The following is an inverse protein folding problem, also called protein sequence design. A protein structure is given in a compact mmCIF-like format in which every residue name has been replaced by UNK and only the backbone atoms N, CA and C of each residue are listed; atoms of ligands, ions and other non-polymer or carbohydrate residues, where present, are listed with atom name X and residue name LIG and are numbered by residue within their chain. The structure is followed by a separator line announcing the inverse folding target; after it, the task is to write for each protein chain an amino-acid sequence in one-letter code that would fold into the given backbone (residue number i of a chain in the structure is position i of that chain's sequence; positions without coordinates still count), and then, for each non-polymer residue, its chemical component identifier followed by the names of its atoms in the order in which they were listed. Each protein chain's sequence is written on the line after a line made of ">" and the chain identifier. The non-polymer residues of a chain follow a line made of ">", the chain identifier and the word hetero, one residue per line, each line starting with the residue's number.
data_IF_318227037883
#
_entry.id   IF_318227037883
#
_cell.length_a   1.000
_cell.length_b   1.000
_cell.length_c   1.000
_cell.angle_alpha   90.00
_cell.angle_beta   90.00
_cell.angle_gamma   90.00
#
_symmetry.space_group_name_H-M   'P 1'
#
loop_
_entity.id
_entity.type
_entity.pdbx_description
1 polymer ?
#
# COMPACT_ATOMS: atom_id res chain seq x y z
N UNK A 1 9.66 70.07 -4.95
CA UNK A 1 9.42 69.70 -3.29
C UNK A 1 8.60 69.39 -2.65
N UNK A 2 8.38 68.02 -2.46
CA UNK A 2 7.66 67.31 -1.16
C UNK A 2 8.54 65.99 -0.48
N UNK A 3 8.34 66.09 0.18
CA UNK A 3 9.50 64.83 0.52
C UNK A 3 8.71 63.76 0.92
N UNK A 4 8.88 62.68 0.54
CA UNK A 4 8.24 61.29 0.77
C UNK A 4 8.97 60.64 2.13
N UNK A 5 8.39 60.12 3.31
CA UNK A 5 8.99 59.62 4.84
C UNK A 5 8.58 57.89 4.27
N UNK A 6 9.55 57.20 4.36
CA UNK A 6 9.48 55.64 4.15
C UNK A 6 9.39 55.92 5.72
N UNK A 7 8.04 55.06 5.89
CA UNK A 7 7.80 54.45 7.50
C UNK A 7 8.23 52.22 7.33
N UNK A 8 9.43 51.99 7.95
CA UNK A 8 9.89 51.09 8.25
C UNK A 8 8.76 50.41 8.98
N UNK A 9 7.76 48.99 8.87
CA UNK A 9 7.53 48.16 10.07
C UNK A 9 8.61 47.81 10.94
N UNK A 10 8.86 47.89 12.08
CA UNK A 10 9.97 46.87 13.28
C UNK A 10 8.86 46.07 13.24
N UNK A 11 9.40 44.87 13.31
CA UNK A 11 9.17 43.38 13.21
C UNK A 11 9.56 43.23 14.79
N UNK A 12 8.90 43.63 16.26
CA UNK A 12 9.54 42.42 17.47
C UNK A 12 9.12 41.00 17.66
N UNK A 13 10.46 40.60 17.69
CA UNK A 13 10.46 38.83 17.61
C UNK A 13 9.92 38.79 19.26
N UNK A 14 8.97 37.70 19.20
CA UNK A 14 8.42 37.56 20.51
C UNK A 14 9.04 35.85 20.49
N UNK A 15 10.06 36.13 21.14
CA UNK A 15 10.34 34.80 22.33
C UNK A 15 9.55 33.93 23.20
N UNK A 16 9.26 33.00 23.06
CA UNK A 16 8.34 32.05 23.81
C UNK A 16 9.24 31.27 24.10
N UNK A 17 9.80 31.18 25.72
CA UNK A 17 10.83 30.85 26.24
C UNK A 17 9.38 29.71 27.08
N UNK A 18 9.68 28.28 26.50
CA UNK A 18 9.12 27.08 27.37
C UNK A 18 10.44 26.65 28.56
N UNK A 19 9.74 26.88 29.64
CA UNK A 19 10.40 26.55 30.74
C UNK A 19 10.13 24.74 30.88
N UNK A 20 11.39 24.31 30.70
CA UNK A 20 11.15 22.71 31.20
C UNK A 20 11.17 22.69 32.70
N UNK A 21 10.19 22.16 32.73
CA UNK A 21 9.96 21.44 34.22
C UNK A 21 10.13 20.29 34.41
N UNK A 22 11.20 19.89 35.26
CA UNK A 22 12.10 18.17 35.54
C UNK A 22 11.48 18.06 37.00
N UNK A 23 10.53 16.87 36.62
CA UNK A 23 9.99 16.45 37.76
C UNK A 23 11.39 15.30 38.33
N UNK A 24 12.42 15.51 39.59
CA UNK A 24 13.22 14.75 39.57
C UNK A 24 12.13 13.82 41.19
N UNK A 25 12.34 12.79 40.67
CA UNK A 25 12.22 11.45 41.72
C UNK A 25 13.50 10.90 42.28
N UNK A 26 13.23 11.11 43.89
CA UNK A 26 14.11 10.47 44.74
C UNK A 26 14.26 9.31 44.55
N UNK A 27 15.20 8.16 45.59
CA UNK A 27 15.62 7.20 45.42
C UNK A 27 15.19 6.40 47.16
N UNK A 28 15.05 5.17 47.12
CA UNK A 28 14.47 4.58 48.16
C UNK A 28 13.35 4.26 48.88
N UNK A 29 13.22 2.78 48.10
CA UNK A 29 12.08 1.73 49.45
C UNK A 29 13.08 0.40 48.73
N UNK A 30 14.07 -0.44 49.16
CA UNK A 30 14.44 -1.81 48.90
C UNK A 30 13.67 -2.52 49.58
N UNK A 31 12.95 -3.28 48.85
CA UNK A 31 12.20 -4.28 49.87
C UNK A 31 12.53 -5.90 49.36
N UNK A 32 12.75 -6.96 50.24
CA UNK A 32 13.30 -7.83 50.71
C UNK A 32 13.02 -8.85 49.40
N UNK A 33 14.21 -10.17 49.37
CA UNK A 33 14.07 -11.12 48.95
C UNK A 33 14.13 -12.18 49.79
N UNK A 34 12.73 -12.83 49.66
CA UNK A 34 13.30 -14.32 50.52
C UNK A 34 13.94 -14.92 49.81
N UNK A 35 15.43 -15.57 50.80
CA UNK A 35 16.10 -16.88 50.94
C UNK A 35 15.15 -18.07 50.62
N UNK A 36 16.01 -19.34 49.68
CA UNK A 36 15.32 -20.91 49.34
C UNK A 36 16.65 -21.07 50.53
N UNK A 37 15.84 -22.39 51.16
CA UNK A 37 17.28 -23.20 51.90
C UNK A 37 17.49 -24.57 50.95
N UNK A 38 19.09 -24.56 51.06
CA UNK A 38 19.95 -25.51 50.89
C UNK A 38 19.34 -26.62 52.01
N UNK A 39 19.19 -27.96 51.48
CA UNK A 39 19.22 -28.98 51.97
C UNK A 39 20.26 -30.10 50.76
N UNK A 40 21.33 -31.05 51.54
CA UNK A 40 22.22 -31.77 51.06
C UNK A 40 22.06 -33.14 50.89
N UNK A 41 22.83 -33.73 49.96
CA UNK A 41 22.83 -35.01 49.86
C UNK A 41 22.17 -36.47 50.09
N UNK A 42 22.48 -37.40 49.12
CA UNK A 42 22.88 -38.52 49.08
C UNK A 42 23.43 -39.56 47.89
N UNK A 43 24.00 -40.15 47.48
CA UNK A 43 24.45 -40.96 46.64
C UNK A 43 23.55 -42.14 46.48
N UNK A 44 23.30 -42.83 45.08
CA UNK A 44 23.05 -44.10 44.81
C UNK A 44 22.52 -44.36 43.92
N UNK A 45 23.97 -45.14 43.23
CA UNK A 45 24.25 -45.99 41.73
C UNK A 45 23.09 -47.30 41.62
N UNK A 46 22.48 -47.03 40.09
CA UNK A 46 22.27 -48.09 39.58
C UNK A 46 21.86 -47.90 38.25
N UNK A 47 22.36 -48.34 36.86
CA UNK A 47 22.03 -47.96 35.87
C UNK A 47 20.98 -48.79 35.48
N UNK A 48 19.94 -48.40 34.53
CA UNK A 48 19.07 -48.91 33.33
C UNK A 48 18.65 -47.87 32.25
N UNK A 49 18.76 -48.89 31.43
CA UNK A 49 18.50 -48.45 30.17
C UNK A 49 17.69 -47.79 29.65
N UNK A 50 17.68 -46.57 29.22
CA UNK A 50 16.01 -45.91 28.62
C UNK A 50 15.92 -46.46 27.53
N UNK A 51 14.49 -46.46 27.68
CA UNK A 51 13.97 -46.50 26.67
C UNK A 51 13.38 -44.88 26.07
N UNK A 52 13.43 -44.64 24.56
CA UNK A 52 13.24 -43.45 24.01
C UNK A 52 11.73 -43.21 23.65
N UNK A 53 11.15 -42.70 24.49
CA UNK A 53 9.92 -42.19 24.21
C UNK A 53 10.06 -41.20 22.89
N UNK A 54 8.91 -41.23 21.87
CA UNK A 54 8.85 -39.91 20.51
C UNK A 54 8.34 -38.62 20.94
N UNK A 55 8.84 -37.92 20.48
CA UNK A 55 8.66 -36.20 20.87
C UNK A 55 7.10 -35.91 20.57
N UNK A 56 6.73 -35.24 21.25
CA UNK A 56 5.28 -34.62 21.03
C UNK A 56 5.08 -33.38 20.35
N UNK A 57 6.37 -32.71 19.34
CA UNK A 57 6.61 -31.62 18.73
C UNK A 57 5.63 -31.16 17.74
N UNK A 58 4.62 -31.97 16.92
CA UNK A 58 4.60 -31.78 15.74
C UNK A 58 2.59 -31.45 15.83
N UNK A 59 2.05 -31.93 16.47
CA UNK A 59 0.71 -31.37 16.97
C UNK A 59 0.32 -30.50 17.12
N UNK A 60 0.94 -29.43 18.52
CA UNK A 60 0.64 -28.64 18.46
C UNK A 60 1.08 -27.03 17.76
N UNK A 61 1.66 -27.25 16.84
CA UNK A 61 2.33 -26.08 15.81
C UNK A 61 1.27 -26.20 14.54
N UNK A 62 0.60 -27.39 14.28
CA UNK A 62 -0.51 -27.20 13.09
C UNK A 62 -1.41 -26.46 13.80
N UNK A 63 -1.68 -27.06 15.16
CA UNK A 63 -3.62 -26.48 15.49
C UNK A 63 -3.22 -24.76 15.97
N UNK A 64 -1.89 -24.34 16.27
CA UNK A 64 -2.05 -22.84 16.19
C UNK A 64 -1.70 -22.29 14.63
N UNK A 65 -1.02 -23.05 14.15
CA UNK A 65 -1.24 -22.27 12.80
C UNK A 65 -2.56 -22.26 11.77
N UNK A 66 -3.14 -22.99 12.26
CA UNK A 66 -4.74 -23.01 11.54
C UNK A 66 -5.37 -21.56 12.16
N UNK A 67 -5.45 -21.72 13.74
CA UNK A 67 -5.88 -20.52 14.45
C UNK A 67 -5.11 -19.49 14.25
N UNK A 68 -4.00 -19.46 14.00
CA UNK A 68 -3.24 -17.69 13.40
C UNK A 68 -3.78 -17.44 12.11
N UNK A 69 -3.91 -18.38 11.05
CA UNK A 69 -4.44 -18.21 10.13
C UNK A 69 -6.01 -18.02 9.53
N UNK A 70 -6.68 -18.63 10.66
CA UNK A 70 -8.50 -17.89 11.14
C UNK A 70 -8.57 -16.52 11.32
N UNK A 71 -7.69 -16.90 12.64
CA UNK A 71 -7.73 -15.02 13.13
C UNK A 71 -7.25 -14.16 12.21
N UNK A 72 -5.93 -14.16 11.48
CA UNK A 72 -5.20 -13.23 10.39
C UNK A 72 -6.65 -12.58 9.22
N UNK A 73 -7.32 -13.92 8.92
CA UNK A 73 -8.20 -14.02 8.26
C UNK A 73 -9.56 -12.86 8.39
N UNK A 74 -10.06 -13.47 9.46
CA UNK A 74 -10.94 -12.48 10.34
C UNK A 74 -10.76 -10.75 10.89
N UNK A 75 -9.20 -10.97 10.72
CA UNK A 75 -8.91 -9.30 10.61
C UNK A 75 -8.68 -8.38 9.61
N UNK A 76 -8.09 -9.83 8.47
CA UNK A 76 -8.09 -8.23 7.40
C UNK A 76 -9.15 -8.39 6.84
N UNK A 77 -10.50 -9.02 6.90
CA UNK A 77 -11.89 -9.15 6.24
C UNK A 77 -12.58 -7.91 7.05
N UNK A 78 -12.10 -7.93 8.56
CA UNK A 78 -12.61 -6.49 8.96
C UNK A 78 -11.99 -4.90 8.73
N UNK A 79 -10.75 -5.60 8.48
CA UNK A 79 -10.11 -4.36 8.03
C UNK A 79 -9.86 -3.70 6.36
N UNK A 80 -10.02 -4.64 5.56
CA UNK A 80 -9.46 -4.58 3.97
C UNK A 80 -11.00 -5.49 3.32
N UNK A 81 -12.43 -4.94 3.59
CA UNK A 81 -13.37 -5.92 2.72
C UNK A 81 -13.02 -6.11 1.65
N UNK A 82 -13.82 -7.37 1.03
CA UNK A 82 -13.53 -7.71 -0.28
C UNK A 82 -14.56 -6.64 -1.35
N UNK A 83 -13.74 -6.16 -2.41
CA UNK A 83 -14.18 -5.83 -3.66
C UNK A 83 -15.17 -6.49 -4.35
N UNK A 84 -16.28 -6.26 -4.38
CA UNK A 84 -16.74 -6.92 -6.21
C UNK A 84 -16.85 -5.69 -6.79
N UNK A 85 -16.60 -6.58 -8.44
CA UNK A 85 -15.92 -5.67 -9.61
C UNK A 85 -16.24 -6.59 -10.81
N UNK A 86 -15.80 -5.71 -11.85
CA UNK A 86 -16.57 -6.21 -13.43
C UNK A 86 -14.98 -6.00 -13.99
N UNK A 87 -15.03 -6.69 -14.92
CA UNK A 87 -14.27 -6.08 -16.17
C UNK A 87 -14.63 -6.21 -17.23
N UNK A 88 -15.89 -6.31 -17.66
CA UNK A 88 -16.69 -5.62 -18.17
C UNK A 88 -16.81 -4.25 -18.98
N UNK A 89 -16.35 -3.71 -20.34
CA UNK A 89 -16.48 -3.05 -21.12
C UNK A 89 -15.50 -1.78 -20.19
N UNK A 90 -14.04 -2.43 -19.79
CA UNK A 90 -13.04 -1.54 -19.12
C UNK A 90 -12.75 -0.29 -20.82
N UNK A 91 -12.46 0.26 -19.83
CA UNK A 91 -11.69 1.31 -21.28
C UNK A 91 -10.35 0.55 -21.67
N UNK A 92 -10.51 1.05 -23.19
CA UNK A 92 -9.26 0.42 -23.71
C UNK A 92 -7.51 0.39 -23.37
N UNK A 93 -7.51 1.57 -23.01
CA UNK A 93 -5.59 1.96 -21.92
C UNK A 93 -6.09 1.19 -20.93
N UNK A 94 -7.11 0.15 -20.05
CA UNK A 94 -7.03 -0.32 -19.29
C UNK A 94 -7.04 -2.06 -19.33
N UNK A 95 -7.43 -2.30 -20.85
CA UNK A 95 -7.42 -3.83 -21.37
C UNK A 95 -5.77 -3.58 -21.18
N UNK A 96 -5.26 -2.57 -22.29
CA UNK A 96 -4.24 -2.80 -22.19
C UNK A 96 -3.05 -2.78 -21.17
N UNK A 97 -2.98 -2.56 -20.03
CA UNK A 97 -2.55 -2.38 -18.79
C UNK A 97 -2.48 -4.10 -18.31
N UNK A 98 -3.59 -4.77 -18.44
CA UNK A 98 -4.09 -5.80 -18.26
C UNK A 98 -3.23 -6.50 -18.82
N UNK A 99 -3.23 -6.51 -19.98
CA UNK A 99 -2.72 -7.55 -21.03
C UNK A 99 -0.57 -7.24 -21.44
N UNK A 100 -0.40 -6.25 -20.67
CA UNK A 100 0.71 -5.88 -21.09
C UNK A 100 2.28 -6.59 -20.71
N UNK A 101 2.99 -7.20 -21.20
CA UNK A 101 4.18 -8.05 -21.20
C UNK A 101 5.56 -7.25 -21.63
N UNK A 102 6.61 -7.28 -20.77
CA UNK A 102 7.82 -7.38 -20.70
C UNK A 102 8.86 -7.57 -22.26
N UNK A 103 9.23 -6.92 -22.50
CA UNK A 103 10.28 -7.15 -23.63
C UNK A 103 11.49 -7.02 -23.63
N UNK A 104 13.05 -7.83 -23.30
CA UNK A 104 13.94 -7.65 -23.85
C UNK A 104 14.57 -6.26 -24.71
N UNK A 105 13.59 -5.96 -25.60
CA UNK A 105 13.78 -5.32 -26.55
C UNK A 105 13.37 -3.79 -26.32
N UNK A 106 12.55 -3.52 -24.91
CA UNK A 106 12.27 -2.08 -24.72
C UNK A 106 10.84 -1.92 -25.51
N UNK A 107 10.45 -3.52 -26.30
CA UNK A 107 8.99 -3.58 -26.80
C UNK A 107 8.14 -3.57 -25.87
N UNK A 108 6.84 -3.12 -25.52
CA UNK A 108 5.64 -3.16 -25.01
C UNK A 108 5.11 -4.53 -25.78
N UNK A 109 5.20 -5.21 -25.20
CA UNK A 109 4.20 -6.71 -26.04
C UNK A 109 2.76 -6.51 -25.43
N UNK A 110 1.90 -6.42 -26.12
CA UNK A 110 0.28 -6.55 -25.85
C UNK A 110 -0.01 -7.68 -26.07
N UNK A 111 -0.80 -8.91 -25.18
CA UNK A 111 -1.18 -9.88 -25.15
C UNK A 111 -2.51 -9.88 -26.37
N UNK A 112 -2.50 -10.58 -27.78
CA UNK A 112 -3.54 -11.10 -28.24
C UNK A 112 -4.66 -10.63 -27.47
N UNK A 113 -5.82 -10.36 -28.04
CA UNK A 113 -7.08 -10.10 -27.32
C UNK A 113 -7.81 -11.37 -27.91
N UNK A 114 -8.36 -11.85 -27.14
CA UNK A 114 -9.61 -12.84 -28.02
C UNK A 114 -10.39 -12.64 -28.71
N UNK A 115 -10.62 -12.52 -30.39
CA UNK A 115 -11.09 -12.03 -31.12
C UNK A 115 -12.64 -11.65 -30.54
N UNK A 116 -13.12 -11.90 -29.96
CA UNK A 116 -14.90 -11.84 -28.72
C UNK A 116 -14.75 -11.01 -28.22
N UNK A 117 -13.89 -10.12 -28.49
CA UNK A 117 -13.96 -7.99 -27.62
C UNK A 117 -13.76 -7.50 -28.74
N UNK A 118 -14.18 -7.91 -30.15
CA UNK A 118 -14.07 -6.32 -30.90
C UNK A 118 -15.46 -6.45 -31.69
N UNK A 119 -16.20 -6.91 -31.18
CA UNK A 119 -17.57 -6.82 -32.08
C UNK A 119 -18.10 -5.80 -30.92
N UNK A 120 -17.92 -4.18 -31.24
CA UNK A 120 -19.16 -3.16 -31.17
C UNK A 120 -18.93 -2.13 -31.38
N UNK A 121 -18.46 -1.88 -33.01
CA UNK A 121 -18.63 -0.85 -33.98
C UNK A 121 -18.06 -0.91 -35.15
N UNK A 122 -18.98 -1.32 -35.76
CA UNK A 122 -19.18 -1.37 -37.04
C UNK A 122 -20.65 -1.77 -37.75
N UNK A 123 -21.15 -0.15 -38.13
CA UNK A 123 -22.45 -0.34 -38.97
C UNK A 123 -21.73 -1.48 -40.79
N UNK A 124 -22.99 -1.73 -40.89
CA UNK A 124 -22.95 -2.79 -41.98
C UNK A 124 -22.37 -1.65 -43.55
N UNK A 125 -21.25 -2.56 -44.60
CA UNK A 125 -21.45 -2.53 -45.81
C UNK A 125 -20.52 -3.67 -46.06
N UNK A 126 -21.11 -4.45 -47.17
CA UNK A 126 -21.52 -6.00 -47.55
C UNK A 126 -20.35 -5.94 -48.61
N UNK A 127 -19.83 -7.57 -48.98
CA UNK A 127 -18.55 -7.96 -49.16
C UNK A 127 -18.04 -7.35 -50.49
N UNK A 128 -16.95 -7.84 -51.39
CA UNK A 128 -16.58 -9.85 -52.04
C UNK A 128 -15.71 -10.62 -51.38
N UNK A 129 -15.71 -11.51 -51.86
CA UNK A 129 -15.30 -12.96 -51.58
C UNK A 129 -13.84 -13.22 -52.05
N UNK A 130 -12.89 -14.32 -51.08
CA UNK A 130 -11.67 -15.14 -51.42
C UNK A 130 -10.67 -14.50 -51.71
N UNK A 131 -9.53 -14.75 -50.46
CA UNK A 131 -8.63 -15.70 -50.10
C UNK A 131 -8.15 -16.64 -49.07
N UNK A 132 -7.37 -17.26 -48.87
CA UNK A 132 -6.83 -18.50 -48.51
C UNK A 132 -6.12 -17.69 -47.06
N UNK A 133 -6.30 -18.16 -45.78
CA UNK A 133 -4.62 -17.29 -44.94
C UNK A 133 -3.64 -18.06 -45.13
N UNK A 134 -2.66 -17.32 -45.37
CA UNK A 134 -1.24 -18.33 -45.02
C UNK A 134 -0.65 -17.50 -43.65
N UNK A 135 -0.61 -18.50 -42.99
CA UNK A 135 0.07 -18.10 -40.96
C UNK A 135 1.65 -17.58 -41.32
N UNK A 136 1.78 -16.46 -40.98
CA UNK A 136 3.13 -16.00 -41.06
C UNK A 136 3.34 -15.05 -39.89
N UNK A 137 4.46 -15.48 -39.15
CA UNK A 137 4.12 -14.82 -37.89
C UNK A 137 3.85 -12.86 -37.43
N UNK A 138 2.98 -12.77 -36.79
CA UNK A 138 2.70 -11.22 -36.45
C UNK A 138 3.57 -10.17 -35.38
N UNK A 139 4.58 -9.85 -36.28
CA UNK A 139 5.71 -8.90 -34.96
C UNK A 139 4.53 -7.45 -35.75
N UNK A 140 3.75 -7.02 -34.49
CA UNK A 140 3.38 -5.89 -34.87
C UNK A 140 4.41 -4.86 -33.70
N UNK A 141 4.76 -4.18 -34.50
CA UNK A 141 5.76 -2.92 -34.36
C UNK A 141 4.35 -1.83 -34.28
N UNK A 142 4.08 -0.95 -33.03
CA UNK A 142 2.75 -0.24 -33.03
C UNK A 142 3.37 0.77 -33.59
N UNK A 143 2.97 1.11 -34.97
CA UNK A 143 2.99 2.74 -35.44
C UNK A 143 2.61 3.69 -34.89
N UNK A 144 3.36 4.59 -33.92
CA UNK A 144 2.80 5.73 -33.69
C UNK A 144 2.29 6.69 -34.33
N UNK A 145 2.55 6.92 -35.78
CA UNK A 145 2.41 7.82 -36.76
C UNK A 145 0.82 7.71 -36.53
N UNK A 146 0.13 7.12 -36.92
CA UNK A 146 -1.03 6.79 -37.11
C UNK A 146 -2.19 7.24 -35.72
N UNK A 147 -1.83 7.69 -34.66
CA UNK A 147 -2.14 8.09 -33.51
C UNK A 147 -1.81 9.40 -33.49
N UNK A 148 -1.00 10.24 -34.09
CA UNK A 148 0.04 11.87 -34.54
C UNK A 148 -1.17 12.06 -35.55
N UNK A 149 -1.57 11.34 -36.48
CA UNK A 149 -2.35 12.43 -37.45
C UNK A 149 -3.88 12.24 -37.66
N UNK A 150 -4.37 11.58 -36.22
CA UNK A 150 -6.01 11.76 -35.76
C UNK A 150 -6.39 12.73 -34.99
N UNK A 151 -4.91 13.91 -34.61
CA UNK A 151 -4.95 15.23 -34.41
C UNK A 151 -5.33 16.47 -35.27
N UNK A 152 -5.47 16.22 -36.39
CA UNK A 152 -5.39 17.18 -37.54
C UNK A 152 -6.34 17.33 -38.18
N UNK A 153 -7.51 16.04 -38.61
CA UNK A 153 -8.19 16.01 -39.65
C UNK A 153 -9.39 16.77 -39.03
N UNK A 154 -9.56 17.77 -39.63
CA UNK A 154 -11.01 19.28 -39.44
C UNK A 154 -11.94 18.41 -39.69
N UNK A 155 -12.82 17.92 -38.86
CA UNK A 155 -14.24 17.21 -39.89
C UNK A 155 -15.36 18.53 -39.95
N UNK A 156 -15.59 19.28 -40.95
CA UNK A 156 -16.57 19.57 -41.49
C UNK A 156 -18.03 18.62 -41.78
N UNK A 157 -18.35 18.41 -41.19
CA UNK A 157 -20.03 18.06 -41.34
C UNK A 157 -20.36 17.58 -39.55
N UNK A 158 -21.48 18.57 -39.86
CA UNK A 158 -22.59 18.78 -38.86
C UNK A 158 -22.61 18.65 -37.53
N UNK A 159 -22.15 18.42 -36.36
CA UNK A 159 -22.05 18.11 -34.85
C UNK A 159 -23.42 18.42 -34.69
N UNK A 160 -23.78 16.97 -33.57
CA UNK A 160 -24.93 17.57 -33.13
C UNK A 160 -24.35 18.00 -31.69
N UNK A 161 -24.87 19.25 -30.90
CA UNK A 161 -24.32 20.15 -30.47
C UNK A 161 -24.33 19.67 -28.82
N UNK A 162 -24.74 18.92 -28.74
CA UNK A 162 -25.38 18.34 -27.38
C UNK A 162 -24.10 16.90 -26.41
N UNK A 163 -22.97 16.04 -27.57
CA UNK A 163 -21.90 15.59 -27.13
C UNK A 163 -21.10 16.17 -26.80
N UNK A 164 -20.71 16.38 -25.38
CA UNK A 164 -19.28 16.64 -24.75
C UNK A 164 -18.00 16.36 -25.34
N UNK A 165 -17.02 16.78 -25.73
CA UNK A 165 -16.01 15.13 -26.27
C UNK A 165 -15.69 15.06 -24.94
N UNK A 166 -15.63 13.37 -25.32
CA UNK A 166 -15.58 12.43 -24.23
C UNK A 166 -13.92 12.44 -24.20
N UNK A 167 -13.17 13.17 -23.06
CA UNK A 167 -11.94 13.02 -22.89
C UNK A 167 -11.22 12.05 -22.77
N UNK A 168 -10.73 11.31 -23.72
CA UNK A 168 -9.92 10.28 -23.49
C UNK A 168 -9.42 9.65 -22.41
N UNK A 169 -9.11 8.55 -21.81
CA UNK A 169 -8.49 7.93 -20.63
C UNK A 169 -7.19 7.98 -21.24
N UNK A 170 -6.34 9.27 -20.72
CA UNK A 170 -4.89 8.92 -21.76
C UNK A 170 -3.57 8.69 -20.66
N UNK A 171 -2.79 7.29 -21.25
CA UNK A 171 -2.06 6.75 -20.41
C UNK A 171 -0.90 6.41 -21.61
N UNK A 172 0.49 7.25 -21.32
CA UNK A 172 0.85 6.37 -22.01
C UNK A 172 2.07 5.00 -21.73
N UNK A 173 2.72 4.64 -23.59
CA UNK A 173 2.64 3.10 -23.34
C UNK A 173 3.79 2.85 -22.43
N UNK A 174 4.86 3.83 -22.28
CA UNK A 174 6.06 3.33 -20.75
C UNK A 174 5.47 3.01 -19.43
N UNK A 175 4.19 3.70 -19.14
CA UNK A 175 3.56 3.82 -17.84
C UNK A 175 3.13 2.37 -18.08
N UNK A 176 2.44 1.66 -19.41
CA UNK A 176 1.76 0.34 -18.94
C UNK A 176 2.54 -0.55 -18.24
N UNK A 177 3.73 -0.76 -18.58
CA UNK A 177 4.43 -1.42 -17.83
C UNK A 177 4.93 -1.62 -16.45
N UNK A 178 5.26 0.13 -16.11
CA UNK A 178 5.40 0.40 -14.52
C UNK A 178 3.75 0.26 -13.80
N UNK A 179 2.12 0.52 -14.51
CA UNK A 179 1.73 -0.22 -13.62
C UNK A 179 1.00 -2.00 -13.38
N UNK A 180 1.67 -2.27 -14.01
CA UNK A 180 1.98 -4.10 -13.94
C UNK A 180 2.47 -4.27 -13.11
N UNK A 181 4.11 -3.82 -12.98
CA UNK A 181 5.02 -4.01 -12.23
C UNK A 181 4.68 -3.54 -11.11
N UNK A 182 3.81 -2.24 -10.80
CA UNK A 182 3.25 -1.75 -9.25
C UNK A 182 2.46 -2.49 -8.82
N UNK A 183 1.36 -3.40 -9.67
CA UNK A 183 0.64 -4.04 -8.81
C UNK A 183 1.09 -5.58 -8.97
N UNK A 184 1.59 -5.98 -9.76
CA UNK A 184 2.37 -7.44 -9.39
C UNK A 184 3.62 -7.12 -7.97
N UNK A 185 4.74 -6.33 -7.59
CA UNK A 185 4.73 -5.88 -6.81
C UNK A 185 4.10 -5.77 -5.02
N UNK A 186 2.82 -5.02 -5.18
CA UNK A 186 2.00 -4.72 -3.95
C UNK A 186 1.48 -6.32 -3.73
N UNK A 187 1.15 -6.88 -4.80
CA UNK A 187 0.67 -8.49 -4.89
C UNK A 187 1.42 -9.55 -4.29
N UNK A 188 2.65 -9.54 -4.49
CA UNK A 188 3.88 -9.94 -3.73
C UNK A 188 4.19 -9.74 -2.66
N UNK A 189 3.17 -8.70 -1.89
CA UNK A 189 3.33 -8.22 -0.98
C UNK A 189 4.56 -7.21 -0.58
N UNK A 190 5.04 -6.50 -1.69
CA UNK A 190 6.12 -5.66 -1.55
C UNK A 190 5.06 -4.33 -2.04
N UNK A 191 4.78 -3.53 -0.94
CA UNK A 191 3.83 -2.05 -1.12
C UNK A 191 4.34 -1.46 -1.90
N UNK A 192 4.22 -0.15 -3.10
CA UNK A 192 5.07 0.35 -3.47
C UNK A 192 4.28 1.88 -3.28
N UNK A 193 3.23 1.99 -1.87
CA UNK A 193 2.78 2.75 -1.81
C UNK A 193 1.33 3.32 -2.32
N UNK A 194 0.94 4.79 -2.91
CA UNK A 194 0.45 4.50 -3.64
C UNK A 194 0.59 3.97 -5.13
N UNK A 195 -0.18 3.56 -5.67
CA UNK A 195 -0.60 3.59 -7.39
C UNK A 195 -0.26 4.86 -8.72
N UNK A 196 0.79 4.90 -9.22
CA UNK A 196 0.51 5.82 -10.09
C UNK A 196 1.22 5.55 -11.20
N UNK A 197 1.79 4.86 -11.57
CA UNK A 197 2.29 4.72 -12.97
C UNK A 197 3.60 5.12 -13.27
N UNK A 198 4.18 5.83 -11.94
CA UNK A 198 5.25 6.33 -12.26
C UNK A 198 6.34 5.37 -11.81
N UNK A 199 7.61 5.13 -12.11
CA UNK A 199 8.62 4.53 -11.62
C UNK A 199 9.71 5.64 -10.16
N UNK A 200 8.96 6.07 -9.43
CA UNK A 200 9.56 6.29 -8.61
C UNK A 200 10.33 5.62 -7.33
N UNK A 201 11.26 6.66 -6.46
CA UNK A 201 11.43 5.56 -5.19
C UNK A 201 11.07 4.75 -4.54
N UNK A 202 9.70 4.75 -4.35
CA UNK A 202 9.33 3.62 -3.73
C UNK A 202 8.65 2.07 -4.26
N UNK A 203 8.74 2.58 -5.73
CA UNK A 203 7.96 1.76 -6.49
C UNK A 203 9.80 0.80 -7.09
N UNK A 204 11.08 1.19 -7.18
CA UNK A 204 12.12 0.37 -7.35
C UNK A 204 13.10 0.12 -6.14
N UNK A 205 12.22 0.51 -4.67
CA UNK A 205 12.74 0.17 -3.32
C UNK A 205 11.77 -1.24 -3.22
N UNK A 206 11.06 -1.32 -3.55
CA UNK A 206 10.08 -2.52 -3.73
C UNK A 206 10.49 -3.94 -4.48
N UNK A 207 10.57 -3.21 -6.34
CA UNK A 207 11.67 -3.76 -7.03
C UNK A 207 12.92 -4.85 -6.40
N UNK A 208 13.96 -4.00 -5.57
CA UNK A 208 14.72 -4.27 -5.14
C UNK A 208 14.90 -5.16 -3.98
N UNK A 209 13.68 -5.06 -2.93
CA UNK A 209 13.44 -6.03 -1.84
C UNK A 209 12.87 -7.27 -2.57
N UNK A 210 11.91 -7.10 -3.94
CA UNK A 210 11.75 -8.81 -4.22
C UNK A 210 12.96 -9.30 -4.98
N UNK A 211 13.62 -8.32 -5.88
CA UNK A 211 14.94 -9.47 -6.32
C UNK A 211 15.62 -9.69 -5.43
N UNK A 212 15.60 -9.00 -4.33
CA UNK A 212 17.06 -9.69 -2.72
C UNK A 212 15.96 -11.24 -2.43
N UNK A 213 14.80 -10.69 -2.24
CA UNK A 213 14.42 -12.03 -1.70
C UNK A 213 14.10 -13.12 -2.71
N UNK A 214 14.21 -12.71 -4.09
CA UNK A 214 14.36 -13.79 -4.59
C UNK A 214 15.70 -14.54 -5.45
N UNK A 215 16.84 -13.88 -5.10
CA UNK A 215 17.73 -13.89 -5.41
C UNK A 215 18.34 -13.73 -6.29
N UNK A 216 17.54 -12.09 -6.96
CA UNK A 216 17.96 -11.99 -8.18
C UNK A 216 19.10 -10.57 -7.83
N UNK A 217 20.24 -10.79 -9.08
CA UNK A 217 20.78 -9.12 -9.48
C UNK A 217 19.40 -7.95 -8.97
N UNK A 218 20.62 -7.08 -7.99
CA UNK A 218 19.57 -6.00 -7.69
C UNK A 218 19.98 -5.17 -8.47
N UNK A 219 18.75 -4.57 -9.02
CA UNK A 219 19.06 -3.16 -10.34
C UNK A 219 17.64 -2.12 -9.95
N UNK A 220 17.60 -1.06 -10.50
CA UNK A 220 17.34 0.09 -10.56
C UNK A 220 16.03 0.03 -11.80
N UNK A 221 16.05 -0.94 -12.53
CA UNK A 221 15.34 -1.42 -14.01
C UNK A 221 14.93 -2.41 -13.85
N UNK A 222 13.75 -2.76 -14.53
CA UNK A 222 12.97 -4.30 -14.80
C UNK A 222 14.25 -4.75 -15.83
N UNK A 223 14.57 -6.06 -15.76
CA UNK A 223 15.11 -7.14 -16.35
C UNK A 223 14.32 -8.28 -16.84
N UNK A 224 15.20 -9.53 -17.44
CA UNK A 224 14.24 -10.66 -17.74
C UNK A 224 13.85 -11.38 -16.75
N UNK A 225 14.78 -11.60 -15.94
CA UNK A 225 15.10 -12.55 -14.62
C UNK A 225 14.03 -11.47 -13.56
N UNK A 226 13.94 -10.44 -13.36
CA UNK A 226 12.42 -9.63 -12.43
C UNK A 226 11.44 -9.92 -13.00
N UNK A 227 11.29 -9.78 -14.12
CA UNK A 227 9.88 -9.67 -14.40
C UNK A 227 9.24 -11.19 -14.77
N UNK A 228 10.39 -12.25 -15.20
CA UNK A 228 9.97 -13.49 -14.98
C UNK A 228 9.68 -13.94 -13.82
N UNK A 229 10.27 -13.98 -13.30
CA UNK A 229 10.11 -14.13 -11.23
C UNK A 229 8.99 -13.46 -10.89
N UNK A 230 8.15 -11.81 -11.27
CA UNK A 230 7.41 -11.29 -11.39
C UNK A 230 5.96 -11.76 -11.51
N UNK A 231 5.99 -12.54 -12.71
CA UNK A 231 5.15 -12.81 -13.60
C UNK A 231 4.74 -14.74 -13.36
N UNK A 232 5.74 -15.56 -12.37
CA UNK A 232 5.80 -16.91 -12.09
C UNK A 232 4.51 -17.55 -11.23
N UNK A 233 4.03 -16.20 -10.35
CA UNK A 233 2.89 -16.72 -9.78
C UNK A 233 1.61 -16.98 -10.87
N UNK A 234 1.16 -17.47 -11.56
CA UNK A 234 -0.08 -17.55 -12.08
C UNK A 234 -1.14 -17.25 -12.07
N UNK A 235 -1.71 -17.03 -10.64
CA UNK A 235 -3.03 -16.62 -9.89
C UNK A 235 -2.76 -14.98 -9.96
N UNK A 236 -1.44 -14.43 -9.90
CA UNK A 236 -1.35 -13.08 -9.02
C UNK A 236 -1.35 -12.41 -11.12
N UNK A 237 -0.67 -13.04 -11.81
CA UNK A 237 -0.02 -12.92 -13.43
C UNK A 237 -1.73 -12.36 -14.16
N UNK A 238 -2.56 -13.44 -13.83
CA UNK A 238 -3.93 -13.28 -14.16
C UNK A 238 -4.88 -12.41 -13.52
N UNK A 239 -4.56 -11.67 -12.50
CA UNK A 239 -5.27 -10.89 -12.29
C UNK A 239 -5.68 -9.18 -12.81
N UNK A 240 -7.02 -8.70 -12.72
CA UNK A 240 -6.91 -7.69 -13.50
C UNK A 240 -6.37 -6.84 -12.99
N UNK A 241 -5.46 -6.05 -13.50
CA UNK A 241 -4.45 -4.69 -12.62
C UNK A 241 -5.96 -3.73 -12.48
N UNK A 242 -6.79 -3.29 -13.73
CA UNK A 242 -7.82 -2.35 -13.47
C UNK A 242 -9.33 -3.10 -13.40
N UNK A 243 -9.90 -2.81 -12.81
CA UNK A 243 -11.26 -3.12 -12.67
C UNK A 243 -12.38 -2.00 -12.78
N UNK A 244 -13.49 -2.37 -13.30
CA UNK A 244 -14.60 -1.63 -13.11
C UNK A 244 -15.69 -1.93 -11.78
N UNK A 245 -15.43 -0.39 -11.23
CA UNK A 245 -16.44 -1.00 -9.70
C UNK A 245 -17.55 -0.09 -9.43
N UNK A 246 -18.79 -0.35 -9.29
CA UNK A 246 -20.03 0.61 -9.12
C UNK A 246 -19.72 1.54 -7.68
N UNK A 247 -19.49 2.31 -7.69
CA UNK A 247 -19.68 3.27 -6.24
C UNK A 247 -21.18 2.94 -5.39
N UNK A 248 -20.83 3.28 -4.34
CA UNK A 248 -21.69 3.10 -3.17
C UNK A 248 -22.01 4.14 -2.64
N UNK A 249 -22.92 4.86 -1.72
CA UNK A 249 -23.02 5.70 -1.09
C UNK A 249 -22.02 5.33 0.39
N UNK A 250 -21.36 4.32 0.59
CA UNK A 250 -20.47 4.26 2.18
C UNK A 250 -19.18 4.38 1.29
N UNK A 251 -19.05 4.15 -0.06
CA UNK A 251 -17.27 4.88 -0.50
C UNK A 251 -17.31 6.36 -0.38
N UNK A 252 -18.69 7.48 -0.35
CA UNK A 252 -18.29 8.88 -0.54
C UNK A 252 -18.83 9.16 0.74
N UNK A 253 -17.99 8.69 2.26
CA UNK A 253 -18.72 9.51 3.27
C UNK A 253 -17.36 10.33 3.50
N UNK A 254 -17.97 12.07 3.12
CA UNK A 254 -17.02 13.25 2.85
C UNK A 254 -17.05 13.66 4.06
N UNK A 255 -16.79 14.93 4.48
CA UNK A 255 -16.31 15.24 6.18
C UNK A 255 -17.65 16.08 5.71
N UNK A 256 -17.98 16.64 6.64
CA UNK A 256 -19.14 18.09 6.74
C UNK A 256 -18.50 19.21 7.69
N UNK A 257 -18.01 18.63 8.84
CA UNK A 257 -17.57 19.93 9.56
C UNK A 257 -15.46 18.83 9.84
N UNK A 258 -14.87 20.46 9.65
CA UNK A 258 -12.75 20.04 9.84
C UNK A 258 -12.71 19.05 11.21
N UNK A 259 -13.32 18.76 11.58
CA UNK A 259 -13.14 17.59 13.16
C UNK A 259 -13.66 16.72 12.63
N UNK A 260 -14.64 16.05 11.96
CA UNK A 260 -15.08 14.62 11.71
C UNK A 260 -14.05 13.50 10.72
N UNK A 261 -12.64 14.11 10.75
CA UNK A 261 -11.72 13.29 10.45
C UNK A 261 -12.18 11.95 8.82
N UNK A 262 -12.95 12.20 8.31
CA UNK A 262 -14.00 11.54 7.11
C UNK A 262 -13.00 12.34 6.26
N UNK A 263 -13.02 11.71 4.89
CA UNK A 263 -12.48 12.39 3.50
C UNK A 263 -13.06 13.78 2.96
N UNK A 264 -11.71 14.29 2.64
CA UNK A 264 -11.90 15.72 1.97
C UNK A 264 -13.13 16.02 0.44
N UNK A 265 -12.72 14.48 0.33
CA UNK A 265 -13.29 15.07 -1.58
C UNK A 265 -13.75 13.08 -1.73
N UNK A 266 -14.85 12.95 -2.36
CA UNK A 266 -14.82 12.01 -3.17
C UNK A 266 -13.87 11.08 -3.84
N UNK A 267 -12.95 12.25 -4.58
CA UNK A 267 -11.45 11.50 -5.25
C UNK A 267 -10.60 10.92 -4.25
N UNK A 268 -10.19 11.52 -2.79
CA UNK A 268 -9.63 11.49 -1.81
C UNK A 268 -10.20 10.13 -1.44
N UNK A 269 -11.32 9.65 -1.48
CA UNK A 269 -12.05 8.40 -0.72
C UNK A 269 -11.91 7.39 -1.73
N UNK A 270 -12.05 7.34 -2.57
CA UNK A 270 -11.81 6.15 -3.87
C UNK A 270 -10.54 6.15 -4.16
N UNK A 271 -9.67 7.01 -4.62
CA UNK A 271 -8.12 7.25 -4.53
C UNK A 271 -7.61 5.68 -2.62
N UNK A 272 -7.82 6.18 -1.80
CA UNK A 272 -7.63 5.95 -0.60
C UNK A 272 -8.15 4.79 -0.68
N UNK A 273 -9.41 4.15 -1.06
CA UNK A 273 -9.98 2.28 -1.04
C UNK A 273 -9.23 1.90 -1.93
N UNK A 274 -8.71 2.44 -2.50
CA UNK A 274 -8.32 1.31 -4.23
C UNK A 274 -6.91 1.60 -4.48
N UNK A 275 -6.04 2.20 -3.08
CA UNK A 275 -4.41 2.26 -3.07
C UNK A 275 -3.95 3.39 -4.59
N UNK A 276 -4.56 4.32 -4.79
CA UNK A 276 -4.35 5.23 -5.98
C UNK A 276 -3.84 6.07 -5.73
N UNK A 277 -3.27 6.99 -6.73
CA UNK A 277 -2.96 8.29 -6.41
C UNK A 277 -4.26 9.32 -7.00
N UNK A 278 -4.85 10.09 -5.82
CA UNK A 278 -5.60 10.87 -6.24
C UNK A 278 -5.90 11.69 -7.90
N UNK A 279 -4.65 11.87 -8.48
CA UNK A 279 -3.93 11.99 -9.82
C UNK A 279 -4.55 11.23 -11.03
N UNK A 280 -4.49 9.44 -10.66
CA UNK A 280 -4.24 8.70 -11.17
C UNK A 280 -6.42 8.72 -11.51
N UNK A 281 -7.09 8.56 -10.16
CA UNK A 281 -8.39 8.57 -10.31
C UNK A 281 -9.02 9.44 -11.45
N UNK A 282 -8.48 10.58 -11.50
CA UNK A 282 -8.84 11.59 -12.05
C UNK A 282 -8.66 11.36 -13.68
N UNK A 283 -7.36 10.86 -13.53
CA UNK A 283 -7.07 10.30 -15.62
C UNK A 283 -7.94 8.95 -15.70
N UNK A 284 -8.27 8.14 -15.08
CA UNK A 284 -8.83 7.28 -15.35
C UNK A 284 -10.11 7.39 -15.55
N UNK A 285 -10.82 8.13 -14.92
CA UNK A 285 -12.78 8.49 -14.94
C UNK A 285 -12.02 10.10 -14.91
N UNK A 286 -11.84 10.59 -16.70
CA UNK A 286 -11.84 11.92 -16.70
C UNK A 286 -13.41 13.03 -16.89
N UNK A 287 -14.65 11.75 -17.38
CA UNK A 287 -15.69 12.03 -17.79
C UNK A 287 -17.00 11.66 -16.89
N UNK A 288 -16.11 10.50 -15.82
CA UNK A 288 -17.13 10.13 -15.09
C UNK A 288 -17.32 10.70 -13.66
N UNK A 289 -18.47 11.36 -13.40
CA UNK A 289 -19.12 11.96 -12.04
C UNK A 289 -17.89 10.96 -10.62
N UNK A 290 -17.91 11.28 -9.35
CA UNK A 290 -17.88 10.26 -8.51
C UNK A 290 -18.70 10.74 -7.71
N UNK A 291 -19.49 9.48 -8.00
CA UNK A 291 -21.29 9.51 -7.52
C UNK A 291 -21.55 7.83 -7.29
N UNK A 292 -22.51 7.68 -6.04
CA UNK A 292 -23.34 6.69 -6.04
C UNK A 292 -23.64 5.69 -7.13
N UNK A 293 -23.82 4.63 -7.19
CA UNK A 293 -24.33 4.22 -8.62
C UNK A 293 -23.52 4.13 -9.96
N UNK A 294 -22.91 5.11 -10.09
CA UNK A 294 -21.43 5.42 -10.99
C UNK A 294 -20.64 4.40 -11.10
N UNK A 295 -20.39 3.78 -12.54
CA UNK A 295 -19.37 2.80 -12.84
C UNK A 295 -18.01 3.82 -13.17
N UNK A 296 -16.75 3.20 -12.25
CA UNK A 296 -15.91 3.82 -12.58
C UNK A 296 -14.60 2.98 -12.70
N UNK A 297 -13.36 3.16 -13.43
CA UNK A 297 -12.33 2.54 -13.55
C UNK A 297 -11.29 2.88 -12.69
N UNK A 298 -10.68 1.51 -11.82
CA UNK A 298 -9.90 1.62 -10.12
C UNK A 298 -9.07 0.65 -10.62
N UNK A 299 -8.04 0.50 -9.64
CA UNK A 299 -6.81 -0.81 -9.71
C UNK A 299 -7.62 -1.45 -8.83
N UNK A 300 -6.90 -2.65 -9.22
CA UNK A 300 -7.65 -3.81 -7.96
C UNK A 300 -6.51 -3.91 -7.14
N UNK A 301 -6.95 -3.33 -5.44
CA UNK A 301 -6.41 -3.64 -4.82
C UNK A 301 -6.21 -5.20 -4.25
N UNK A 302 -6.00 -6.15 -4.80
CA UNK A 302 -5.80 -7.29 -4.81
C UNK A 302 -4.77 -8.07 -3.35
N UNK A 303 -5.15 -8.57 -2.48
CA UNK A 303 -4.15 -8.80 -1.01
C UNK A 303 -4.37 -10.23 -0.82
N UNK A 304 -3.10 -10.84 -1.11
CA UNK A 304 -3.49 -12.43 -1.59
C UNK A 304 -2.60 -12.72 -0.04
N UNK A 305 -1.82 -12.01 0.70
CA UNK A 305 -0.73 -12.68 1.69
C UNK A 305 -1.65 -12.29 3.05
N UNK A 306 -1.95 -13.58 3.79
CA UNK A 306 -2.71 -13.90 4.68
C UNK A 306 -1.98 -14.26 6.38
N UNK A 307 -0.41 -14.15 5.85
CA UNK A 307 0.97 -15.05 6.53
C UNK A 307 0.64 -14.07 7.92
N UNK A 308 0.38 -14.60 9.00
CA UNK A 308 1.00 -13.99 10.39
C UNK A 308 2.43 -13.78 10.53
N UNK A 309 2.19 -12.27 10.62
CA UNK A 309 3.76 -11.20 11.06
C UNK A 309 3.97 -11.48 12.41
N UNK A 310 5.08 -11.95 13.26
CA UNK A 310 5.69 -12.17 14.47
C UNK A 310 6.48 -11.37 14.74
N UNK A 311 7.69 -10.75 13.46
CA UNK A 311 8.41 -9.76 13.56
C UNK A 311 8.24 -8.88 12.39
N UNK A 312 8.63 -7.54 12.72
CA UNK A 312 8.80 -6.46 11.78
C UNK A 312 10.04 -5.55 12.06
N UNK A 313 10.77 -5.35 11.05
CA UNK A 313 11.84 -4.46 11.31
C UNK A 313 11.99 -3.23 10.58
N UNK A 314 11.92 -2.23 11.35
CA UNK A 314 12.09 -0.78 10.27
C UNK A 314 13.32 -0.17 10.70
N UNK A 315 13.44 -0.36 8.65
CA UNK A 315 15.14 0.41 8.53
C UNK A 315 14.98 1.84 8.58
N UNK A 316 15.07 2.57 9.44
CA UNK A 316 15.31 3.79 9.36
C UNK A 316 16.17 4.67 8.00
N UNK A 317 16.66 4.23 7.79
CA UNK A 317 17.74 5.00 6.87
C UNK A 317 17.00 4.76 4.98
N UNK A 318 16.45 3.39 4.78
CA UNK A 318 15.84 2.91 4.11
C UNK A 318 14.48 3.78 3.83
N UNK A 319 13.88 4.08 4.89
CA UNK A 319 12.04 4.15 5.21
C UNK A 319 11.63 2.84 4.69
N UNK A 320 11.76 2.07 5.19
CA UNK A 320 11.21 0.23 4.44
C UNK A 320 10.69 -0.17 6.17
N UNK A 321 9.81 -0.53 6.56
CA UNK A 321 9.01 -1.58 7.19
C UNK A 321 8.97 -2.94 6.33
N UNK A 322 9.73 -3.52 7.17
CA UNK A 322 10.08 -5.52 6.94
C UNK A 322 9.08 -6.09 7.54
N UNK A 323 8.29 -6.80 7.08
CA UNK A 323 7.35 -8.16 8.15
C UNK A 323 7.74 -9.52 7.82
N UNK A 324 8.13 -10.23 8.75
CA UNK A 324 8.27 -11.31 8.76
C UNK A 324 7.89 -12.34 9.55
N UNK A 325 7.18 -13.22 9.10
CA UNK A 325 6.76 -14.81 9.26
C UNK A 325 7.43 -15.27 10.35
N UNK A 326 7.11 -16.28 11.39
CA UNK A 326 7.63 -17.18 12.77
C UNK A 326 8.68 -18.16 11.88
N UNK A 327 8.96 -18.63 10.97
CA UNK A 327 9.74 -19.02 10.15
C UNK A 327 10.99 -18.24 9.26
N UNK A 328 10.89 -16.95 9.67
CA UNK A 328 12.26 -16.20 9.08
C UNK A 328 11.76 -15.39 7.84
N UNK A 329 10.47 -15.61 6.97
CA UNK A 329 10.90 -15.35 5.98
C UNK A 329 9.90 -13.80 5.63
N UNK A 330 10.50 -13.27 4.61
CA UNK A 330 10.04 -12.34 4.51
C UNK A 330 8.47 -12.07 3.70
N UNK A 331 7.67 -11.75 4.53
CA UNK A 331 6.41 -11.79 4.11
C UNK A 331 5.90 -10.56 3.54
N UNK A 332 5.98 -9.69 3.69
CA UNK A 332 5.89 -8.10 3.10
C UNK A 332 6.77 -7.00 3.86
N UNK A 333 6.50 -6.05 2.82
CA UNK A 333 7.47 -4.88 3.20
C UNK A 333 6.92 -3.35 2.63
N UNK A 334 6.76 -2.56 3.40
CA UNK A 334 5.93 -1.46 3.40
C UNK A 334 6.71 -0.16 2.76
N UNK A 335 6.97 0.80 2.54
CA UNK A 335 7.46 2.09 2.39
C UNK A 335 6.82 2.84 3.87
N UNK A 336 7.96 3.74 4.41
CA UNK A 336 7.50 4.03 5.51
C UNK A 336 7.83 5.45 5.81
N UNK A 337 7.63 6.46 7.06
CA UNK A 337 8.01 7.47 7.37
C UNK A 337 8.23 7.19 8.82
N UNK A 338 9.65 7.74 9.18
CA UNK A 338 10.20 7.74 10.30
C UNK A 338 10.24 9.10 11.10
N UNK A 339 10.69 8.99 12.32
CA UNK A 339 11.03 10.09 13.13
C UNK A 339 11.99 10.72 12.76
N UNK A 340 12.43 12.30 12.51
CA UNK A 340 13.72 12.94 12.63
C UNK A 340 14.26 12.72 13.35
N UNK A 341 15.71 13.91 13.32
CA UNK A 341 16.62 14.13 14.08
C UNK A 341 16.17 14.58 15.34
N UNK A 342 15.32 15.64 15.38
CA UNK A 342 14.62 16.21 16.56
C UNK A 342 13.94 15.33 17.08
N UNK A 343 13.14 14.07 16.91
CA UNK A 343 11.72 13.53 17.26
C UNK A 343 12.54 12.09 16.62
N UNK A 344 13.75 11.32 17.04
CA UNK A 344 13.84 10.06 16.64
C UNK A 344 12.60 8.88 16.77
N UNK A 345 12.48 8.19 16.23
CA UNK A 345 12.20 7.06 16.07
C UNK A 345 12.71 6.31 17.12
N UNK A 346 12.30 5.12 18.19
CA UNK A 346 13.20 4.54 18.90
C UNK A 346 14.35 3.77 18.11
N UNK A 347 14.91 2.96 19.16
CA UNK A 347 16.43 2.32 19.37
C UNK A 347 16.11 1.01 19.90
N UNK A 348 16.39 -0.35 19.29
CA UNK A 348 16.18 -1.02 19.34
C UNK A 348 15.59 -1.89 19.62
N UNK A 349 14.50 -3.42 20.80
CA UNK A 349 13.82 -3.74 19.56
C UNK A 349 12.70 -3.63 20.97
N UNK A 350 11.14 -3.61 20.23
CA UNK A 350 9.87 -3.56 21.17
C UNK A 350 8.93 -4.66 20.51
N UNK A 351 8.20 -4.55 21.56
CA UNK A 351 6.90 -5.82 21.32
C UNK A 351 5.91 -4.68 20.98
N UNK A 352 4.45 -5.28 20.26
CA UNK A 352 3.42 -5.31 19.79
C UNK A 352 2.73 -5.23 21.05
N UNK A 353 1.50 -4.21 21.86
CA UNK A 353 1.06 -4.20 23.32
C UNK A 353 -0.52 -4.11 22.78
N UNK A 354 -0.61 -3.71 21.63
CA UNK A 354 -2.02 -3.66 21.31
C UNK A 354 -2.23 -3.26 20.38
N UNK A 355 -3.42 -3.86 19.43
CA UNK A 355 -3.89 -3.12 17.71
C UNK A 355 -5.35 -2.58 17.98
N UNK A 356 -5.50 -1.11 17.53
CA UNK A 356 -6.71 -0.73 17.38
C UNK A 356 -7.11 -0.03 15.96
N UNK A 357 -8.13 -1.07 15.63
CA UNK A 357 -8.92 -0.32 14.13
C UNK A 357 -9.34 1.08 14.62
N UNK A 358 -9.83 1.82 13.26
CA UNK A 358 -10.19 3.32 13.41
C UNK A 358 -10.10 4.10 14.67
N UNK A 359 -8.82 4.14 15.44
CA UNK A 359 -8.49 4.78 16.38
C UNK A 359 -9.05 6.25 16.56
N UNK A 360 -9.40 6.93 17.84
CA UNK A 360 -9.30 8.00 18.14
C UNK A 360 -8.14 8.93 18.21
N UNK A 361 -7.32 10.08 18.32
CA UNK A 361 -6.32 11.07 18.57
C UNK A 361 -6.27 11.93 19.62
N UNK A 362 -5.77 12.14 20.26
CA UNK A 362 -5.81 12.83 21.34
C UNK A 362 -4.35 13.67 21.44
N UNK A 363 -4.73 15.44 20.60
CA UNK A 363 -3.61 16.30 20.36
C UNK A 363 -3.26 16.44 22.05
N UNK A 364 -3.87 16.73 23.02
CA UNK A 364 -3.24 17.25 24.27
C UNK A 364 -4.40 16.35 25.30
N UNK A 365 -3.31 15.37 26.22
CA UNK A 365 -4.10 14.54 27.62
C UNK A 365 -5.14 15.57 28.38
N UNK A 366 -4.65 16.66 28.76
CA UNK A 366 -4.98 17.68 29.57
C UNK A 366 -6.48 17.87 29.66
N UNK A 367 -7.17 17.75 28.51
CA UNK A 367 -8.33 18.20 27.54
C UNK A 367 -9.31 16.96 26.83
N UNK A 368 -10.39 16.12 27.04
CA UNK A 368 -11.43 16.12 26.52
C UNK A 368 -11.87 16.10 24.99
N UNK A 369 -12.21 17.53 25.05
CA UNK A 369 -12.39 18.27 24.21
C UNK A 369 -11.38 18.63 23.11
N UNK A 370 -10.11 18.17 22.94
CA UNK A 370 -8.90 18.03 22.51
C UNK A 370 -8.51 16.20 21.67
N UNK A 371 -9.72 15.37 21.94
CA UNK A 371 -10.19 14.30 21.49
C UNK A 371 -10.45 14.38 19.54
N UNK A 372 -9.58 13.57 18.60
CA UNK A 372 -10.26 14.30 17.39
C UNK A 372 -11.21 12.38 17.04
N UNK A 373 -11.85 12.26 16.45
CA UNK A 373 -12.86 11.26 16.30
C UNK A 373 -12.06 10.10 15.09
N UNK A 374 -12.43 8.87 15.02
CA UNK A 374 -12.09 7.93 14.12
C UNK A 374 -12.14 8.90 12.50
N UNK A 375 -11.11 8.42 11.63
CA UNK A 375 -11.50 8.64 10.40
C UNK A 375 -10.31 8.32 9.73
N UNK A 376 -10.57 7.97 8.10
CA UNK A 376 -9.32 8.52 7.70
C UNK A 376 -8.24 9.12 7.31
N UNK A 377 -8.80 10.64 8.08
CA UNK A 377 -7.96 12.07 7.83
C UNK A 377 -7.62 11.88 9.05
N UNK A 378 -7.57 11.32 10.25
CA UNK A 378 -7.44 11.14 11.99
C UNK A 378 -5.13 11.17 11.48
N UNK A 379 -4.78 11.79 12.80
CA UNK A 379 -3.33 12.06 12.06
C UNK A 379 -2.72 10.52 12.35
N UNK A 380 -3.26 9.62 12.94
CA UNK A 380 -2.73 8.20 13.08
C UNK A 380 -3.32 7.08 12.22
N UNK A 381 -4.57 8.17 11.52
CA UNK A 381 -5.42 7.32 10.28
C UNK A 381 -6.14 6.12 11.00
N UNK A 382 -6.44 5.37 10.26
CA UNK A 382 -7.15 4.30 10.34
C UNK A 382 -6.54 3.20 10.95
N UNK A 383 -5.44 2.99 11.43
CA UNK A 383 -5.00 1.57 12.01
C UNK A 383 -3.66 2.05 12.80
N UNK A 384 -3.54 1.40 14.20
CA UNK A 384 -2.85 1.91 15.39
C UNK A 384 -2.37 0.73 15.68
N UNK A 385 -0.82 0.69 15.79
CA UNK A 385 -0.30 -0.65 16.18
C UNK A 385 0.45 -0.19 17.49
N UNK A 386 -0.30 -0.60 18.61
CA UNK A 386 0.65 0.51 20.26
C UNK A 386 2.10 -0.71 20.28
N UNK A 387 2.85 0.04 20.56
CA UNK A 387 4.53 -0.86 21.23
C UNK A 387 4.50 -0.75 22.87
N UNK A 388 5.19 -1.54 23.28
CA UNK A 388 5.81 -1.29 24.45
C UNK A 388 6.29 -0.21 25.20
N UNK A 389 7.03 0.50 24.24
CA UNK A 389 7.29 1.85 24.75
C UNK A 389 6.07 2.47 24.27
N UNK A 390 5.69 3.36 25.55
CA UNK A 390 4.40 4.40 25.44
C UNK A 390 4.74 5.58 24.39
N UNK A 391 3.73 5.70 24.28
CA UNK A 391 2.98 6.81 22.67
C UNK A 391 4.55 6.64 21.73
N UNK A 392 4.35 5.63 21.20
CA UNK A 392 5.07 5.10 20.02
C UNK A 392 3.93 3.45 19.79
N UNK A 393 4.51 4.08 18.01
CA UNK A 393 3.59 2.86 17.28
C UNK A 393 3.70 2.81 15.90
N UNK A 394 2.91 1.80 15.18
CA UNK A 394 3.19 2.08 13.60
C UNK A 394 1.67 2.58 13.42
N UNK A 395 1.48 3.32 12.15
CA UNK A 395 -0.01 3.63 12.04
C UNK A 395 0.07 4.29 11.01
N UNK A 396 -1.36 4.44 10.65
CA UNK A 396 -2.11 5.04 9.12
C UNK A 396 -1.70 6.24 9.00
N UNK A 397 -1.74 6.80 7.69
CA UNK A 397 -1.23 8.58 7.44
C UNK A 397 -2.17 9.11 6.78
N UNK A 398 -3.14 9.93 6.58
CA UNK A 398 -3.84 10.66 6.23
C UNK A 398 -3.72 11.25 4.58
N UNK A 399 -2.28 11.72 4.57
CA UNK A 399 -1.15 11.63 3.19
C UNK A 399 -0.09 10.72 2.75
N UNK A 400 -0.68 9.40 2.03
CA UNK A 400 -0.18 8.46 1.33
C UNK A 400 0.73 8.43 0.27
N UNK A 401 0.81 10.06 -0.15
CA UNK A 401 1.94 10.72 -1.17
C UNK A 401 2.85 11.01 -0.36
N UNK A 402 2.79 11.24 1.13
CA UNK A 402 3.94 11.69 1.70
C UNK A 402 4.89 10.71 2.27
N UNK A 403 4.41 9.53 2.19
CA UNK A 403 5.09 8.56 2.81
C UNK A 403 6.46 8.79 2.24
N UNK A 404 7.74 8.45 3.11
CA UNK A 404 8.97 8.43 2.60
C UNK A 404 9.58 9.77 2.24
N UNK A 405 8.57 10.61 1.99
CA UNK A 405 9.28 11.93 1.99
C UNK A 405 9.08 12.99 2.77
N UNK A 406 8.20 12.79 3.99
CA UNK A 406 8.11 13.49 5.11
C UNK A 406 9.13 13.05 6.17
N UNK A 407 8.90 13.43 7.42
CA UNK A 407 9.35 13.06 9.13
C UNK A 407 8.48 13.01 9.84
N UNK A 408 8.32 12.03 10.67
CA UNK A 408 7.52 11.91 11.44
C UNK A 408 7.73 12.61 13.38
N UNK A 409 7.46 12.25 14.32
CA UNK A 409 7.13 12.87 15.69
C UNK A 409 7.79 11.20 16.29
N UNK A 410 8.41 10.66 15.37
CA UNK A 410 9.18 9.36 16.18
C UNK A 410 8.25 8.14 16.00
N UNK A 411 7.05 7.98 15.49
CA UNK A 411 5.98 7.02 14.82
C UNK A 411 6.52 6.80 13.93
N UNK A 412 6.14 5.30 13.16
CA UNK A 412 6.44 4.71 12.31
C UNK A 412 4.91 4.72 11.58
N UNK A 413 5.29 5.81 10.66
CA UNK A 413 3.82 5.90 9.13
C UNK A 413 3.98 4.95 8.60
N UNK A 414 2.88 4.51 7.85
CA UNK A 414 2.54 4.18 6.64
C UNK A 414 1.56 4.50 5.73
N UNK A 415 1.17 4.34 4.59
CA UNK A 415 0.08 4.63 4.12
C UNK A 415 -1.56 3.46 4.99
N UNK A 416 -2.74 4.22 4.95
CA UNK A 416 -3.79 4.06 5.68
C UNK A 416 -4.09 2.40 5.18
N UNK A 417 -3.94 1.66 3.91
CA UNK A 417 -4.09 0.64 3.36
C UNK A 417 -2.77 -0.38 3.79
N UNK A 418 -2.26 -0.32 4.41
CA UNK A 418 -0.58 -0.51 4.59
C UNK A 418 -0.93 -0.82 5.91
N UNK A 419 -1.16 -0.19 6.98
CA UNK A 419 -1.41 0.28 8.09
C UNK A 419 -2.56 -1.16 8.34
N UNK A 420 -3.61 -0.88 7.57
CA UNK A 420 -4.77 -1.85 7.80
C UNK A 420 -4.33 -3.28 7.61
N UNK A 421 -3.21 -3.14 6.67
CA UNK A 421 -2.75 -4.85 6.29
C UNK A 421 -1.48 -5.77 7.01
N UNK A 422 -0.85 -4.53 7.73
CA UNK A 422 -0.14 -4.71 8.65
C UNK A 422 -0.96 -5.45 10.46
N UNK A 423 -2.07 -4.88 10.52
CA UNK A 423 -2.92 -4.54 11.21
C UNK A 423 -3.40 -6.15 11.59
N UNK A 424 -3.93 -6.36 10.16
CA UNK A 424 -4.87 -7.63 10.06
C UNK A 424 -3.64 -8.97 10.21
N UNK A 425 -2.47 -8.79 9.98
CA UNK A 425 -0.90 -9.89 9.73
C UNK A 425 -0.68 -10.09 10.94
N UNK A 426 -0.19 -8.39 11.65
CA UNK A 426 0.44 -8.41 13.02
C UNK A 426 0.34 -9.65 13.65
N UNK A 427 0.63 -9.94 14.78
CA UNK A 427 0.88 -10.82 16.01
C UNK A 427 0.72 -9.82 16.98
N UNK A 428 0.20 -10.04 18.42
CA UNK A 428 0.01 -9.82 19.72
C UNK A 428 1.37 -10.13 20.05
N UNK A 429 2.28 -9.31 20.55
CA UNK A 429 3.65 -9.42 20.91
C UNK A 429 4.51 -9.64 19.77
N UNK A 430 4.46 -9.79 18.96
CA UNK A 430 5.44 -9.58 17.81
C UNK A 430 6.15 -8.67 17.95
N UNK A 431 7.63 -8.77 17.69
CA UNK A 431 8.87 -7.99 17.95
C UNK A 431 8.83 -6.92 16.82
N UNK A 432 9.33 -5.72 17.55
CA UNK A 432 9.54 -4.25 16.72
C UNK A 432 11.15 -4.11 16.74
N UNK A 433 11.65 -4.51 15.53
CA UNK A 433 13.16 -3.96 15.60
C UNK A 433 13.21 -2.47 15.38
N UNK A 434 14.19 -2.15 15.53
CA UNK A 434 14.52 -0.12 15.33
C UNK A 434 16.30 -0.11 14.90
N UNK A 435 16.23 -0.03 13.32
CA UNK A 435 17.97 -0.53 12.78
C UNK A 435 17.93 1.30 12.15
#
# INVERSE_FOLDING_TARGET
>A
MSSYHKILPCFTSLLLAISLSACQQSPNQAMDVPTVPTANTAAGTTASVAASSPAPTLKANVSQQFIGASLVQKRLKQALPEIAYTTDNLPMVAQQVNQVSWSPTGAIELKAMPASAVVASQVASTPPASATPSVTGFQSTIDYSALKQSANDNPSTVANKDALPSKQVFIKPDELLVFKTQALLNWHGHSVGALTGIMNKNTIKAMQIFQQKHNLPVTTTMDEATWTALTSNETLNKQPIFINYQLTRDDLVITKAPKDMQYKSAREAVAEKFHMSQKLVSRLNPTTPLKAGNIITVYNPYQPNMTEVTKVVSDKKKNILYAYAASGELVASYPTTVGSNYTPSPSGSLKVKNRVLNPTYNTDFSSKEKWLPPGPNNPVGRAWIGLSKRSFGIHGSPEPELISAQKSHGCVRLTNWDALSLYGTIADGADVVFE
#
